data_IF_261623970117
#
_entry.id   IF_261623970117
#
_cell.length_a   1.000
_cell.length_b   1.000
_cell.length_c   1.000
_cell.angle_alpha   90.00
_cell.angle_beta   90.00
_cell.angle_gamma   90.00
#
_symmetry.space_group_name_H-M   'P 1'
#
loop_
_entity.id
_entity.type
_entity.pdbx_description
1 polymer ?
#
# COMPACT_ATOMS: atom_id res chain seq x y z
N UNK A 1 -24.80 -30.61 66.27
CA UNK A 1 -25.30 -29.93 66.73
C UNK A 1 -26.28 -28.98 66.12
N UNK A 2 -27.70 -28.68 65.82
CA UNK A 2 -28.66 -28.02 66.08
C UNK A 2 -28.35 -26.79 65.43
N UNK A 3 -29.36 -26.66 64.16
CA UNK A 3 -30.69 -26.30 64.21
C UNK A 3 -30.90 -24.78 63.49
N UNK A 4 -31.07 -23.88 63.29
CA UNK A 4 -32.67 -23.61 62.11
C UNK A 4 -32.32 -22.41 61.46
N UNK A 5 -33.45 -22.77 60.09
CA UNK A 5 -34.76 -22.59 60.30
C UNK A 5 -35.20 -20.94 60.07
N UNK A 6 -35.80 -20.32 59.44
CA UNK A 6 -37.02 -19.75 59.04
C UNK A 6 -36.58 -18.78 58.22
N UNK A 7 -36.91 -18.57 56.53
CA UNK A 7 -38.23 -18.37 56.22
C UNK A 7 -38.91 -16.69 56.39
N UNK A 8 -39.37 -15.82 55.24
CA UNK A 8 -40.42 -14.99 55.53
C UNK A 8 -40.28 -14.54 53.32
N UNK A 9 -41.49 -15.17 53.09
CA UNK A 9 -41.79 -14.67 51.95
C UNK A 9 -42.17 -13.01 52.27
N UNK A 10 -41.69 -11.94 50.92
CA UNK A 10 -43.15 -10.60 50.53
C UNK A 10 -42.57 -10.60 49.09
N UNK A 11 -44.15 -10.57 49.11
CA UNK A 11 -44.37 -10.36 47.46
C UNK A 11 -44.98 -8.60 47.65
N UNK A 12 -43.97 -8.04 46.82
CA UNK A 12 -44.65 -6.92 46.75
C UNK A 12 -45.18 -6.87 44.94
N UNK A 13 -46.15 -6.50 44.62
CA UNK A 13 -47.18 -6.32 43.49
C UNK A 13 -46.45 -5.10 42.60
N UNK A 14 -45.80 -4.72 41.25
CA UNK A 14 -45.93 -3.54 41.01
C UNK A 14 -46.84 -3.74 39.49
N UNK A 15 -47.41 -2.78 39.31
CA UNK A 15 -49.01 -2.48 38.35
C UNK A 15 -47.60 -2.58 37.13
N UNK A 16 -48.40 -3.59 35.82
CA UNK A 16 -47.86 -3.28 34.36
C UNK A 16 -47.95 -1.68 34.10
N UNK A 17 -47.00 -1.03 33.66
CA UNK A 17 -47.36 -0.22 32.31
C UNK A 17 -47.36 -0.33 31.16
N UNK A 18 -48.72 0.47 30.79
CA UNK A 18 -48.72 -0.17 29.06
C UNK A 18 -47.60 0.81 28.17
N UNK A 19 -47.08 -0.58 27.49
CA UNK A 19 -46.39 -0.53 26.48
C UNK A 19 -46.62 0.35 25.23
N UNK A 20 -46.97 1.78 24.76
CA UNK A 20 -47.24 2.12 23.92
C UNK A 20 -46.73 1.74 22.15
N UNK A 21 -47.16 0.80 21.83
CA UNK A 21 -46.44 0.39 20.27
C UNK A 21 -46.08 1.83 19.55
N UNK A 22 -44.52 1.75 19.54
CA UNK A 22 -43.83 2.86 18.87
C UNK A 22 -44.08 2.35 17.02
N UNK A 23 -44.58 2.79 16.09
CA UNK A 23 -44.28 2.39 15.06
C UNK A 23 -43.26 2.74 14.20
N UNK A 24 -42.23 1.41 13.98
CA UNK A 24 -41.06 2.03 13.82
C UNK A 24 -41.18 2.17 12.30
N UNK A 25 -40.88 3.27 12.26
CA UNK A 25 -40.64 4.07 10.42
C UNK A 25 -39.27 3.33 10.34
N UNK A 26 -39.53 2.24 9.62
CA UNK A 26 -38.43 1.42 8.74
C UNK A 26 -37.70 2.02 7.87
N UNK A 27 -36.54 3.43 8.46
CA UNK A 27 -35.47 3.64 7.12
C UNK A 27 -35.12 2.66 6.12
N UNK A 28 -35.35 2.77 5.07
CA UNK A 28 -35.08 1.92 3.96
C UNK A 28 -33.50 2.61 3.22
N UNK A 29 -32.45 2.21 4.24
CA UNK A 29 -31.23 2.20 4.16
C UNK A 29 -30.73 1.55 2.80
N UNK A 30 -30.48 1.50 1.90
CA UNK A 30 -30.01 0.45 0.60
C UNK A 30 -28.67 -0.09 1.02
N UNK A 31 -29.22 -1.47 0.76
CA UNK A 31 -27.92 -2.42 1.62
C UNK A 31 -26.41 -2.09 0.27
N UNK A 32 -25.39 -2.21 1.40
CA UNK A 32 -24.11 -1.66 0.82
C UNK A 32 -23.52 -2.90 -0.67
N UNK A 33 -24.44 -3.92 -0.31
CA UNK A 33 -24.37 -4.91 -1.57
C UNK A 33 -24.99 -4.34 -3.00
N UNK A 34 -25.98 -2.83 -2.92
CA UNK A 34 -26.44 -2.73 -4.27
C UNK A 34 -25.51 -1.39 -5.04
N UNK A 35 -24.50 -1.36 -4.50
CA UNK A 35 -23.57 -0.59 -5.02
C UNK A 35 -22.21 -1.24 -5.46
N UNK A 36 -22.71 -1.95 -5.73
CA UNK A 36 -21.08 -2.90 -6.13
C UNK A 36 -21.31 -3.69 -7.59
N UNK A 37 -22.30 -2.99 -8.10
CA UNK A 37 -22.91 -3.48 -9.17
C UNK A 37 -23.31 -2.46 -10.69
N UNK A 38 -22.30 -1.10 -10.10
CA UNK A 38 -22.16 0.11 -10.95
C UNK A 38 -21.34 -0.19 -11.60
N UNK A 39 -20.63 -0.48 -12.83
CA UNK A 39 -19.54 -0.72 -13.41
C UNK A 39 -19.29 0.42 -13.54
N UNK A 40 -17.47 0.11 -13.04
CA UNK A 40 -16.34 0.89 -13.16
C UNK A 40 -16.75 1.96 -13.98
N UNK A 41 -17.33 3.14 -13.61
CA UNK A 41 -17.27 4.34 -14.55
C UNK A 41 -16.17 4.91 -14.05
N UNK A 42 -14.75 5.18 -15.08
CA UNK A 42 -13.60 6.08 -15.12
C UNK A 42 -13.89 7.27 -13.94
N UNK A 43 -13.13 7.25 -13.22
CA UNK A 43 -13.27 8.25 -12.11
C UNK A 43 -12.95 10.01 -12.73
N UNK A 44 -13.86 10.64 -12.02
CA UNK A 44 -14.07 12.13 -12.62
C UNK A 44 -12.84 13.46 -12.94
N UNK A 45 -11.66 12.73 -12.77
CA UNK A 45 -10.30 13.44 -13.09
C UNK A 45 -10.30 13.69 -14.65
N UNK A 46 -9.91 14.81 -14.82
CA UNK A 46 -9.01 14.80 -16.29
C UNK A 46 -7.86 13.89 -16.57
N UNK A 47 -7.87 12.92 -17.50
CA UNK A 47 -6.72 12.54 -17.85
C UNK A 47 -5.82 13.33 -18.47
N UNK A 48 -4.48 13.28 -17.20
CA UNK A 48 -3.34 14.14 -17.32
C UNK A 48 -3.01 13.91 -19.50
N UNK A 49 -2.33 14.85 -19.78
CA UNK A 49 -2.39 14.78 -21.36
C UNK A 49 -0.88 14.01 -21.88
N UNK A 50 -0.50 13.35 -20.52
CA UNK A 50 1.25 12.80 -20.20
C UNK A 50 0.84 11.09 -19.95
N UNK A 51 -0.23 10.85 -20.53
CA UNK A 51 0.13 9.20 -20.31
C UNK A 51 1.18 8.27 -20.81
N UNK A 52 1.77 7.42 -20.15
CA UNK A 52 3.19 7.19 -20.98
C UNK A 52 2.53 5.81 -21.65
N UNK A 53 2.71 6.15 -23.14
CA UNK A 53 2.46 4.94 -24.49
C UNK A 53 3.24 3.69 -23.87
N UNK A 54 3.94 2.92 -22.96
CA UNK A 54 4.68 2.31 -22.16
C UNK A 54 4.47 2.34 -20.58
N UNK A 55 4.12 1.10 -20.50
CA UNK A 55 4.10 1.24 -19.06
C UNK A 55 5.37 0.23 -18.22
N UNK A 56 6.18 0.83 -18.60
CA UNK A 56 7.52 0.30 -17.75
C UNK A 56 7.81 0.85 -17.04
N UNK A 57 9.03 0.68 -16.27
CA UNK A 57 9.91 1.08 -14.88
C UNK A 57 9.99 2.36 -15.32
N UNK A 58 10.83 2.43 -16.69
CA UNK A 58 11.66 3.76 -17.37
C UNK A 58 10.75 4.80 -17.29
N UNK A 59 9.17 4.61 -18.05
CA UNK A 59 8.49 5.68 -18.08
C UNK A 59 7.75 6.15 -16.91
N UNK A 60 7.43 5.37 -15.85
CA UNK A 60 6.92 5.54 -14.03
C UNK A 60 8.37 6.29 -13.34
N UNK A 61 9.63 6.02 -13.59
CA UNK A 61 10.79 6.46 -12.51
C UNK A 61 10.60 8.17 -13.70
N UNK A 62 10.92 8.12 -14.83
CA UNK A 62 10.82 9.66 -15.51
C UNK A 62 9.12 10.35 -15.20
N UNK A 63 8.54 9.67 -15.18
CA UNK A 63 7.20 10.67 -14.68
C UNK A 63 6.99 10.77 -13.16
N UNK A 64 7.66 10.35 -12.61
CA UNK A 64 7.85 10.90 -11.42
C UNK A 64 8.34 11.71 -10.47
N UNK A 65 9.84 11.56 -11.32
CA UNK A 65 11.02 12.69 -11.45
C UNK A 65 10.53 14.36 -11.42
N UNK A 66 8.97 14.12 -12.24
CA UNK A 66 8.60 15.35 -12.59
C UNK A 66 7.35 15.68 -12.37
N UNK A 67 6.77 14.94 -11.92
CA UNK A 67 5.57 14.89 -11.41
C UNK A 67 4.79 15.93 -9.61
N UNK A 68 4.01 16.60 -9.74
CA UNK A 68 3.60 17.19 -8.81
C UNK A 68 3.09 16.39 -7.96
N UNK A 69 2.99 16.74 -6.34
CA UNK A 69 2.02 16.35 -5.34
C UNK A 69 0.60 15.42 -6.43
N UNK A 70 0.25 16.19 -6.61
CA UNK A 70 -1.65 15.83 -7.12
C UNK A 70 -1.20 14.74 -7.81
N UNK A 71 -0.60 14.99 -9.06
CA UNK A 71 -0.45 13.75 -9.94
C UNK A 71 0.29 12.58 -9.68
N UNK A 72 1.12 12.52 -8.30
CA UNK A 72 1.53 11.25 -7.72
C UNK A 72 0.27 10.67 -6.73
N UNK A 73 -0.46 11.65 -6.46
CA UNK A 73 -1.98 10.71 -5.38
C UNK A 73 -2.87 10.15 -6.67
N UNK A 74 -2.76 10.72 -8.18
CA UNK A 74 -3.71 9.96 -9.03
C UNK A 74 -3.00 8.92 -9.41
N UNK A 75 -1.66 8.62 -9.28
CA UNK A 75 -0.85 7.85 -10.10
C UNK A 75 -1.05 6.13 -9.01
N UNK A 76 -1.17 7.05 -7.64
CA UNK A 76 -1.26 6.04 -6.88
C UNK A 76 -3.20 5.19 -6.90
N UNK A 77 -3.75 6.29 -6.56
CA UNK A 77 -5.12 5.53 -6.94
C UNK A 77 -5.56 5.00 -8.59
N UNK A 78 -5.34 5.17 -9.69
CA UNK A 78 -5.05 4.68 -10.92
C UNK A 78 -4.06 2.86 -10.17
N UNK A 79 -3.18 3.01 -9.49
CA UNK A 79 -2.63 1.51 -9.48
C UNK A 79 -1.67 1.16 -10.38
N UNK A 80 -1.35 -0.09 -10.87
CA UNK A 80 0.17 -0.63 -11.51
C UNK A 80 -0.55 -1.50 -12.71
N UNK A 81 -0.12 -2.13 -13.51
CA UNK A 81 -0.33 -3.27 -14.54
C UNK A 81 -0.19 -4.08 -14.00
N UNK A 82 -0.68 -5.66 -13.88
CA UNK A 82 0.21 -6.89 -13.18
C UNK A 82 1.65 -7.15 -13.74
N UNK A 83 1.50 -6.94 -15.00
CA UNK A 83 3.04 -7.16 -16.04
C UNK A 83 4.16 -5.91 -15.62
N UNK A 84 3.36 -4.92 -14.69
CA UNK A 84 5.11 -3.74 -14.33
C UNK A 84 5.37 -4.59 -13.32
N UNK A 85 4.94 -5.18 -12.25
CA UNK A 85 5.09 -6.05 -10.97
C UNK A 85 6.33 -6.95 -11.57
N UNK A 86 6.05 -7.54 -13.04
CA UNK A 86 7.09 -8.74 -13.16
C UNK A 86 8.46 -7.60 -13.86
N UNK A 87 8.53 -6.66 -14.12
CA UNK A 87 9.15 -5.62 -15.07
C UNK A 87 10.09 -4.67 -13.85
N UNK A 88 9.44 -4.51 -12.91
CA UNK A 88 9.51 -4.31 -11.85
C UNK A 88 10.94 -5.01 -10.66
N UNK A 89 10.02 -6.47 -11.06
CA UNK A 89 11.14 -7.47 -10.15
C UNK A 89 12.26 -7.94 -11.28
N UNK A 90 12.26 -7.99 -12.28
CA UNK A 90 13.42 -7.84 -13.29
C UNK A 90 14.86 -6.98 -12.99
N UNK A 91 14.14 -5.55 -13.19
CA UNK A 91 14.74 -4.49 -13.01
C UNK A 91 15.50 -4.04 -11.84
N UNK A 92 14.86 -4.87 -10.33
CA UNK A 92 15.64 -4.93 -8.86
C UNK A 92 16.06 -6.13 -8.72
N UNK A 93 16.43 -7.01 -9.50
CA UNK A 93 16.69 -8.08 -9.61
C UNK A 93 16.67 -9.05 -8.85
N UNK A 94 14.95 -8.98 -8.14
CA UNK A 94 14.00 -9.53 -7.68
C UNK A 94 13.65 -10.41 -7.73
N UNK A 95 13.20 -11.85 -7.42
CA UNK A 95 12.58 -13.02 -7.69
C UNK A 95 11.04 -12.09 -7.44
N UNK A 96 10.36 -12.84 -8.56
CA UNK A 96 8.74 -11.99 -8.41
C UNK A 96 7.87 -12.55 -7.77
N UNK A 97 8.55 -13.78 -7.03
CA UNK A 97 7.77 -14.21 -5.56
C UNK A 97 7.64 -13.69 -4.42
N UNK A 98 9.39 -12.75 -4.17
CA UNK A 98 9.74 -12.03 -3.34
C UNK A 98 9.18 -10.80 -3.58
N UNK A 99 8.97 -10.04 -4.47
CA UNK A 99 8.09 -8.87 -5.03
C UNK A 99 6.91 -8.74 -4.45
N UNK A 100 5.82 -10.07 -5.03
CA UNK A 100 4.77 -9.89 -4.66
C UNK A 100 4.65 -9.73 -3.06
N UNK A 101 5.14 -10.57 -1.97
CA UNK A 101 5.55 -10.54 -0.71
C UNK A 101 5.64 -9.53 -0.43
N UNK A 102 7.10 -8.82 -1.27
CA UNK A 102 7.40 -7.22 -0.52
C UNK A 102 5.96 -6.17 -1.18
N UNK A 103 5.32 -6.18 -1.83
CA UNK A 103 4.10 -5.72 -2.09
C UNK A 103 2.78 -6.09 -1.44
N UNK A 104 3.19 -6.78 -0.58
CA UNK A 104 1.89 -7.61 -0.05
C UNK A 104 0.63 -8.29 -1.02
N UNK A 105 0.63 -8.53 -2.09
CA UNK A 105 -0.07 -8.79 -3.06
C UNK A 105 0.24 -10.07 -3.47
N UNK A 106 -1.12 -11.28 -2.87
CA UNK A 106 -1.37 -12.05 -3.08
C UNK A 106 -0.50 -13.02 -4.44
N UNK A 107 0.35 -13.70 -4.87
CA UNK A 107 0.54 -14.31 -5.92
C UNK A 107 -0.72 -14.67 -6.92
N UNK A 108 -1.14 -15.32 -6.67
CA UNK A 108 -2.55 -15.92 -7.74
C UNK A 108 -3.55 -14.69 -8.22
N UNK A 109 -3.78 -13.63 -7.38
CA UNK A 109 -4.17 -12.28 -7.52
C UNK A 109 -3.01 -11.56 -8.78
N UNK A 110 -1.83 -11.05 -8.20
CA UNK A 110 -0.73 -10.62 -9.23
C UNK A 110 -0.62 -11.31 -10.39
N UNK A 111 -0.75 -12.98 -10.50
CA UNK A 111 -0.72 -13.38 -12.01
C UNK A 111 -1.92 -13.52 -12.50
N UNK A 112 -3.08 -13.43 -12.12
CA UNK A 112 -4.38 -13.69 -13.05
C UNK A 112 -4.01 -12.11 -13.47
N UNK A 113 -3.69 -11.03 -12.61
CA UNK A 113 -4.12 -9.60 -13.05
C UNK A 113 -3.12 -9.26 -14.19
N UNK A 114 -1.99 -9.80 -14.22
CA UNK A 114 -1.06 -9.47 -15.24
C UNK A 114 -0.99 -10.26 -16.53
N UNK A 115 -2.01 -11.32 -16.41
CA UNK A 115 -2.48 -12.08 -17.53
C UNK A 115 -3.58 -11.47 -18.02
N UNK A 116 -4.63 -11.11 -17.47
CA UNK A 116 -5.56 -10.42 -17.78
C UNK A 116 -5.45 -8.98 -18.25
N UNK A 117 -4.22 -8.75 -18.05
CA UNK A 117 -3.61 -6.82 -18.77
C UNK A 117 -4.56 -6.18 -17.43
N UNK A 118 -5.00 -6.58 -16.21
CA UNK A 118 -5.71 -5.55 -15.23
C UNK A 118 -4.87 -5.61 -14.65
N UNK A 119 -5.00 -3.78 -13.83
CA UNK A 119 -4.65 -3.17 -12.76
C UNK A 119 -4.30 -3.83 -11.40
N UNK A 120 -3.36 -3.56 -11.05
CA UNK A 120 -3.33 -3.37 -9.60
C UNK A 120 -3.78 -2.45 -8.54
N UNK A 121 -4.47 -2.25 -7.76
CA UNK A 121 -5.33 -1.22 -7.05
C UNK A 121 -4.84 -1.22 -5.37
N UNK A 122 -5.18 -0.16 -4.86
CA UNK A 122 -5.14 -0.45 -3.21
C UNK A 122 -4.05 -0.81 -2.32
N UNK A 123 -3.54 -1.22 -1.45
CA UNK A 123 -2.06 -1.51 -0.86
C UNK A 123 -0.83 -1.69 -1.92
N UNK A 124 -1.36 -2.91 -2.64
CA UNK A 124 -0.19 -3.89 -3.49
C UNK A 124 -0.04 -2.53 -4.30
N UNK A 125 -0.88 -2.35 -5.10
CA UNK A 125 -0.78 -0.73 -6.45
C UNK A 125 0.44 0.33 -5.60
N UNK A 126 -0.25 0.44 -4.47
CA UNK A 126 0.29 1.68 -4.00
C UNK A 126 2.07 1.62 -3.19
N UNK A 127 2.13 0.17 -2.51
CA UNK A 127 3.42 -0.34 -2.38
C UNK A 127 3.88 -0.61 -3.77
N UNK A 128 3.61 -0.74 -4.87
CA UNK A 128 4.49 -0.98 -6.03
C UNK A 128 5.25 0.79 -6.53
N UNK A 129 4.23 1.43 -6.37
CA UNK A 129 4.45 3.01 -6.52
C UNK A 129 5.19 3.17 -5.54
N UNK A 130 5.54 3.25 -4.41
CA UNK A 130 5.83 3.58 -3.37
C UNK A 130 7.55 2.99 -4.21
N UNK A 131 7.54 1.73 -4.20
CA UNK A 131 9.47 1.20 -5.01
C UNK A 131 9.25 2.08 -5.95
N UNK A 132 8.64 2.80 -6.94
CA UNK A 132 9.11 3.62 -7.99
C UNK A 132 9.97 4.86 -7.16
N UNK A 133 9.13 5.15 -6.19
CA UNK A 133 9.77 6.33 -5.64
C UNK A 133 10.65 6.34 -4.91
N UNK A 134 11.65 5.02 -4.54
CA UNK A 134 13.14 4.82 -4.05
C UNK A 134 14.00 4.30 -5.02
N UNK A 135 12.90 3.72 -5.89
CA UNK A 135 14.14 3.97 -7.06
C UNK A 135 14.57 5.49 -7.81
N UNK A 136 13.68 6.67 -8.12
CA UNK A 136 13.79 7.69 -8.45
C UNK A 136 14.69 8.63 -7.47
N UNK A 137 14.68 8.15 -6.13
CA UNK A 137 15.57 8.53 -5.04
C UNK A 137 16.75 7.98 -4.82
N UNK A 138 17.23 6.55 -4.82
CA UNK A 138 18.06 6.03 -5.11
C UNK A 138 19.20 6.41 -6.71
N UNK A 139 18.39 6.69 -8.01
CA UNK A 139 19.28 7.25 -9.18
C UNK A 139 19.34 8.97 -8.71
N UNK A 140 18.89 9.72 -7.91
CA UNK A 140 19.22 10.96 -7.61
C UNK A 140 20.44 10.51 -6.72
N UNK A 141 20.49 9.89 -5.71
CA UNK A 141 21.74 10.24 -5.07
C UNK A 141 22.41 9.38 -5.89
N UNK A 142 22.77 8.50 -6.68
CA UNK A 142 23.98 8.22 -7.84
C UNK A 142 24.35 9.05 -8.66
N UNK A 143 22.80 9.66 -8.98
CA UNK A 143 23.48 11.22 -10.21
C UNK A 143 24.20 12.44 -9.16
N UNK A 144 24.00 12.63 -8.12
CA UNK A 144 24.70 13.33 -7.24
C UNK A 144 25.29 13.42 -6.50
N UNK A 145 25.78 12.08 -6.52
CA UNK A 145 27.64 11.45 -6.24
C UNK A 145 28.68 11.83 -7.06
N UNK A 146 29.68 12.36 -6.58
CA UNK A 146 30.72 13.25 -7.01
C UNK A 146 31.92 12.11 -7.07
N UNK A 147 31.75 10.80 -6.46
CA UNK A 147 32.93 9.61 -6.94
C UNK A 147 32.77 9.02 -7.92
N UNK A 148 33.83 8.61 -8.35
CA UNK A 148 34.21 8.09 -9.99
C UNK A 148 33.10 6.86 -9.94
N UNK A 149 33.54 6.13 -9.14
CA UNK A 149 32.87 4.62 -9.35
C UNK A 149 31.43 4.83 -9.59
N UNK A 150 30.56 5.94 -9.38
CA UNK A 150 29.40 6.29 -9.05
C UNK A 150 28.84 6.05 -11.22
N UNK A 151 29.93 6.34 -11.97
CA UNK A 151 29.75 6.12 -13.43
C UNK A 151 29.53 4.71 -13.87
N UNK A 152 28.23 4.41 -14.05
CA UNK A 152 27.85 3.15 -14.63
C UNK A 152 27.28 2.14 -13.76
N UNK A 153 26.97 2.39 -12.37
CA UNK A 153 26.67 1.94 -11.12
C UNK A 153 25.36 2.02 -11.44
N UNK A 154 24.81 0.86 -11.37
CA UNK A 154 23.26 0.44 -11.39
C UNK A 154 22.47 0.53 -10.35
N UNK A 155 21.68 1.51 -10.27
CA UNK A 155 20.84 1.97 -8.89
C UNK A 155 19.72 0.63 -8.75
N UNK A 156 19.06 0.41 -9.64
CA UNK A 156 18.04 0.06 -9.49
C UNK A 156 18.90 -1.89 -8.82
N UNK A 157 19.87 -2.10 -9.02
CA UNK A 157 20.47 -3.43 -8.42
C UNK A 157 20.71 -3.43 -7.25
N UNK A 158 21.22 -2.00 -6.96
CA UNK A 158 21.85 -1.50 -5.95
C UNK A 158 20.75 -1.62 -4.67
N UNK A 159 19.26 -1.24 -4.96
CA UNK A 159 18.49 -0.99 -4.16
C UNK A 159 17.63 -2.11 -3.80
N UNK A 160 17.34 -2.84 -5.26
CA UNK A 160 17.01 -4.08 -5.02
C UNK A 160 17.93 -5.21 -3.60
N UNK A 161 19.51 -5.02 -3.71
CA UNK A 161 19.95 -5.60 -2.82
C UNK A 161 19.79 -5.15 -1.31
N UNK A 162 19.76 -3.81 -1.32
CA UNK A 162 19.65 -2.72 -0.14
C UNK A 162 18.27 -2.85 0.62
N UNK A 163 17.29 -3.04 0.42
CA UNK A 163 15.87 -3.47 0.49
C UNK A 163 16.02 -4.99 1.44
N UNK A 164 17.05 -5.77 0.66
CA UNK A 164 16.52 -6.86 1.33
C UNK A 164 17.85 -7.31 2.67
N UNK A 165 18.76 -6.29 2.66
CA UNK A 165 19.08 -6.08 3.21
C UNK A 165 18.77 -5.72 4.90
N UNK A 166 19.19 -6.29 6.23
CA UNK A 166 19.08 -6.17 7.29
C UNK A 166 19.36 -4.70 8.17
N UNK A 167 18.83 -3.40 8.66
CA UNK A 167 19.14 -2.26 8.25
C UNK A 167 19.55 -1.97 10.54
N UNK A 168 20.60 -2.35 10.68
CA UNK A 168 20.66 -1.50 12.23
C UNK A 168 19.38 -0.09 12.29
N UNK A 169 19.14 0.71 11.74
CA UNK A 169 18.22 2.16 11.57
C UNK A 169 16.86 0.71 12.13
N UNK A 170 16.84 0.04 11.55
CA UNK A 170 14.90 -0.58 11.46
C UNK A 170 15.36 -1.32 13.02
N UNK A 171 16.36 -1.56 13.63
CA UNK A 171 16.37 -2.77 14.51
C UNK A 171 16.83 -4.01 13.90
N UNK A 172 17.33 -4.09 13.40
CA UNK A 172 18.13 -5.47 12.11
C UNK A 172 16.64 -5.81 11.26
N UNK A 173 15.93 -5.38 11.13
CA UNK A 173 14.44 -5.51 10.08
C UNK A 173 14.86 -5.18 8.51
N UNK A 174 14.53 -5.92 7.41
CA UNK A 174 14.43 -5.42 6.43
C UNK A 174 13.62 -3.89 6.05
N UNK A 175 13.89 -3.21 5.21
CA UNK A 175 13.47 -2.44 4.65
C UNK A 175 11.91 -3.07 3.53
N UNK A 176 12.65 -4.07 3.15
CA UNK A 176 11.33 -4.79 2.26
C UNK A 176 10.42 -5.25 2.96
N UNK A 177 10.38 -5.50 4.50
CA UNK A 177 9.39 -5.93 5.60
C UNK A 177 8.46 -4.33 5.88
N UNK A 178 8.47 -3.52 5.26
CA UNK A 178 7.90 -2.25 5.58
C UNK A 178 6.91 -1.62 4.86
N UNK A 179 7.91 -2.24 3.32
CA UNK A 179 6.94 -1.58 2.27
C UNK A 179 5.26 -1.41 1.90
N UNK A 180 5.09 -2.74 1.88
CA UNK A 180 3.51 -3.17 2.00
C UNK A 180 2.61 -2.44 3.08
N UNK A 181 2.98 -1.69 4.22
CA UNK A 181 2.40 -0.35 4.35
C UNK A 181 2.74 1.76 4.60
N UNK A 182 1.75 2.26 3.91
CA UNK A 182 2.23 3.84 3.92
C UNK A 182 3.36 4.08 5.03
N UNK A 183 3.12 4.27 6.36
CA UNK A 183 3.93 4.32 6.80
C UNK A 183 5.52 3.74 7.51
N UNK A 184 5.33 2.54 6.78
CA UNK A 184 6.92 2.00 6.70
C UNK A 184 7.08 2.42 5.29
N UNK A 185 6.35 2.76 4.33
CA UNK A 185 7.45 3.78 3.06
C UNK A 185 7.65 5.07 3.43
N UNK A 186 6.97 5.36 4.79
CA UNK A 186 7.81 6.60 4.47
C UNK A 186 8.66 6.62 5.46
N UNK A 187 9.27 5.64 6.71
CA UNK A 187 10.35 4.99 7.42
C UNK A 187 11.56 4.65 6.35
N UNK A 188 11.36 3.61 5.20
CA UNK A 188 12.27 3.36 4.04
C UNK A 188 12.70 5.17 3.50
N UNK A 189 11.71 5.82 2.98
CA UNK A 189 12.05 6.78 2.47
C UNK A 189 12.91 7.88 2.99
N UNK A 190 12.73 8.18 4.41
CA UNK A 190 13.68 8.82 5.24
C UNK A 190 15.47 7.84 5.23
N UNK A 191 15.31 6.65 5.48
CA UNK A 191 16.38 5.94 5.26
C UNK A 191 17.46 5.92 4.77
N UNK A 192 16.55 6.19 3.14
CA UNK A 192 17.13 6.03 1.97
C UNK A 192 17.90 7.20 1.93
N UNK A 193 17.44 8.22 2.34
CA UNK A 193 17.76 10.06 2.26
C UNK A 193 18.60 10.41 2.88
N UNK A 194 18.62 9.60 4.18
CA UNK A 194 19.81 9.57 5.19
C UNK A 194 21.18 9.32 4.53
N UNK A 195 21.28 8.64 3.90
CA UNK A 195 22.32 8.13 2.75
C UNK A 195 23.09 9.17 2.31
N UNK A 196 21.96 9.81 0.91
CA UNK A 196 22.40 10.76 0.54
C UNK A 196 23.11 11.92 1.71
N UNK A 197 22.54 12.27 3.00
CA UNK A 197 23.32 13.24 3.62
C UNK A 197 24.52 12.83 4.18
N UNK A 198 25.01 11.53 4.35
CA UNK A 198 26.38 11.06 5.39
C UNK A 198 25.67 10.83 6.70
N UNK A 199 24.24 10.81 7.05
CA UNK A 199 24.04 11.04 8.39
C UNK A 199 24.09 9.26 9.09
N UNK A 200 24.26 8.26 7.53
CA UNK A 200 23.73 6.95 8.06
C UNK A 200 25.27 5.84 8.43
N UNK A 201 26.03 6.80 9.16
CA UNK A 201 27.01 6.37 10.12
C UNK A 201 26.55 5.72 11.49
#
# INVERSE_FOLDING_TARGET
MARGSAKAASRSDTPAAKVTSVRSVASKVPSVAARAARGASSPPWPRSKHEPTTWDVDSYVRRFAKATPIEIVEIERRGVRGSFIKDLSRRLEIPTSRMFGILGVPKATAEKKAAAGEMVTGSGGQAAIAMVKLLVIAKDIVANSTVPEAKGFNAAKWLGQWIERPQPSLGGRKAADLIDTPTGVEVVVRLLGSIESGAYQ
#
